data_IF_990652385652
#
_entry.id   IF_990652385652
#
_cell.length_a   1.000
_cell.length_b   1.000
_cell.length_c   1.000
_cell.angle_alpha   90.00
_cell.angle_beta   90.00
_cell.angle_gamma   90.00
#
_symmetry.space_group_name_H-M   'P 1'
#
loop_
_entity.id
_entity.type
_entity.pdbx_description
1 polymer ?
#
# COMPACT_ATOMS: atom_id res chain seq x y z
N UNK A 1 13.84 57.27 -4.09
CA UNK A 1 14.06 55.60 -4.17
C UNK A 1 13.01 54.78 -3.66
N UNK A 2 12.93 53.76 -4.27
CA UNK A 2 11.42 52.89 -4.41
C UNK A 2 11.44 52.62 -2.67
N UNK A 3 10.46 52.61 -2.11
CA UNK A 3 9.62 52.10 -0.61
C UNK A 3 10.22 50.92 -0.51
N UNK A 4 11.02 50.98 1.24
CA UNK A 4 11.48 49.83 1.71
C UNK A 4 10.63 48.28 1.13
N UNK A 5 9.42 48.38 1.34
CA UNK A 5 8.24 47.46 1.01
C UNK A 5 7.94 47.14 0.12
N UNK A 6 8.23 47.65 -1.19
CA UNK A 6 8.52 47.62 -2.96
C UNK A 6 9.78 46.95 -3.14
N UNK A 7 10.33 47.22 -2.61
CA UNK A 7 12.10 46.15 -2.98
C UNK A 7 11.85 45.24 -2.12
N UNK A 8 11.65 44.69 -1.03
CA UNK A 8 10.92 43.54 -0.36
C UNK A 8 10.02 42.52 -1.06
N UNK A 9 8.82 43.23 -1.65
CA UNK A 9 8.54 42.47 -2.56
C UNK A 9 9.05 41.85 -3.75
N UNK A 10 9.58 42.91 -4.00
CA UNK A 10 10.19 43.00 -6.30
C UNK A 10 11.19 41.75 -5.67
N UNK A 11 11.87 41.63 -4.38
CA UNK A 11 13.23 40.51 -4.10
C UNK A 11 12.77 39.60 -4.40
N UNK A 12 11.16 39.33 -3.15
CA UNK A 12 10.41 38.16 -3.06
C UNK A 12 10.46 37.28 -4.19
N UNK A 13 9.43 38.14 -5.15
CA UNK A 13 9.03 37.33 -6.39
C UNK A 13 10.25 37.46 -7.04
N UNK A 14 11.54 38.42 -7.21
CA UNK A 14 12.34 37.36 -8.05
C UNK A 14 13.20 36.43 -7.36
N UNK A 15 12.92 36.02 -6.25
CA UNK A 15 13.22 34.79 -5.70
C UNK A 15 12.27 33.67 -6.14
N UNK A 16 11.05 33.83 -5.84
CA UNK A 16 10.20 32.99 -6.47
C UNK A 16 10.40 32.68 -8.30
N UNK A 17 10.30 33.65 -8.74
CA UNK A 17 10.82 33.52 -10.03
C UNK A 17 12.36 32.81 -10.07
N UNK A 18 13.07 33.26 -9.78
CA UNK A 18 14.27 32.19 -9.88
C UNK A 18 14.55 30.65 -9.19
N UNK A 19 13.90 30.64 -8.21
CA UNK A 19 13.49 29.38 -7.66
C UNK A 19 12.84 28.10 -8.46
N UNK A 20 11.84 29.03 -9.42
CA UNK A 20 10.75 28.15 -10.53
C UNK A 20 11.92 28.21 -11.42
N UNK A 21 12.40 28.73 -12.14
CA UNK A 21 13.19 29.15 -12.87
C UNK A 21 14.71 27.80 -12.84
N UNK A 22 15.42 27.98 -11.59
CA UNK A 22 16.43 27.18 -11.64
C UNK A 22 15.59 26.04 -11.27
N UNK A 23 14.86 25.33 -10.93
CA UNK A 23 14.56 24.13 -10.93
C UNK A 23 14.14 23.32 -12.08
N UNK A 24 13.16 24.24 -12.53
CA UNK A 24 13.29 23.98 -13.98
C UNK A 24 14.09 23.53 -15.32
N UNK A 25 15.37 24.00 -15.02
CA UNK A 25 16.12 24.31 -15.20
C UNK A 25 17.60 23.28 -15.50
N UNK A 26 17.13 22.95 -14.12
CA UNK A 26 18.11 21.74 -13.15
C UNK A 26 17.58 20.08 -14.13
N UNK A 27 16.33 20.35 -14.25
CA UNK A 27 15.29 19.22 -14.56
C UNK A 27 15.86 19.12 -16.25
N UNK A 28 16.20 19.98 -16.80
CA UNK A 28 16.42 20.03 -18.21
C UNK A 28 18.06 19.37 -18.00
N UNK A 29 18.98 20.01 -17.29
CA UNK A 29 20.29 20.00 -17.21
C UNK A 29 20.80 18.57 -16.93
N UNK A 30 19.83 18.28 -15.91
CA UNK A 30 20.41 16.69 -15.61
C UNK A 30 19.80 15.42 -16.53
N UNK A 31 19.48 15.83 -17.33
CA UNK A 31 18.27 15.09 -18.00
C UNK A 31 17.37 13.82 -16.54
N UNK A 32 16.88 14.47 -15.61
CA UNK A 32 15.78 14.06 -14.91
C UNK A 32 14.81 14.15 -15.82
N UNK A 33 14.44 15.37 -16.61
CA UNK A 33 13.45 15.51 -17.53
C UNK A 33 13.76 14.07 -19.31
N UNK A 34 14.27 13.26 -18.83
CA UNK A 34 13.68 12.18 -19.56
C UNK A 34 12.56 11.38 -19.62
N UNK A 35 12.14 12.49 -20.54
CA UNK A 35 10.66 11.97 -21.22
C UNK A 35 9.31 12.67 -20.79
N UNK A 36 9.66 14.21 -20.55
CA UNK A 36 8.40 14.42 -21.44
C UNK A 36 8.67 14.41 -22.72
N UNK A 37 7.56 13.38 -23.06
CA UNK A 37 7.17 13.17 -24.81
C UNK A 37 6.44 14.17 -24.43
N UNK A 38 6.90 15.32 -25.89
CA UNK A 38 5.92 15.86 -26.50
C UNK A 38 5.33 15.06 -27.35
N UNK A 39 4.91 13.55 -26.72
CA UNK A 39 3.71 12.89 -26.97
C UNK A 39 2.17 14.33 -27.01
N UNK A 40 2.02 14.46 -28.51
CA UNK A 40 0.51 15.41 -28.05
C UNK A 40 -0.16 14.61 -27.36
N UNK A 41 -1.18 15.26 -26.68
CA UNK A 41 -1.99 15.45 -25.38
C UNK A 41 -3.32 14.39 -26.06
N UNK A 42 -3.47 14.80 -27.55
CA UNK A 42 -4.00 13.61 -28.21
C UNK A 42 -3.91 12.06 -28.20
N UNK A 43 -2.85 11.86 -27.86
CA UNK A 43 -2.50 10.01 -27.85
C UNK A 43 -2.82 9.85 -25.96
N UNK A 44 -2.41 10.71 -25.40
CA UNK A 44 -2.81 10.42 -24.19
C UNK A 44 -3.99 10.11 -23.74
N UNK A 45 -5.06 11.24 -24.00
CA UNK A 45 -6.37 11.15 -24.00
C UNK A 45 -6.81 9.62 -24.36
N UNK A 46 -6.32 9.12 -25.69
CA UNK A 46 -6.81 7.97 -26.05
C UNK A 46 -6.41 6.94 -25.45
N UNK A 47 -4.88 6.89 -24.89
CA UNK A 47 -4.33 5.80 -23.96
C UNK A 47 -5.26 5.45 -22.96
N UNK A 48 -5.86 6.75 -22.18
CA UNK A 48 -6.47 6.42 -21.00
C UNK A 48 -8.21 5.79 -21.28
N UNK A 49 -8.84 6.58 -22.47
CA UNK A 49 -10.15 5.76 -23.12
C UNK A 49 -10.00 4.76 -23.36
N UNK A 50 -8.55 4.07 -23.54
CA UNK A 50 -8.42 2.58 -24.13
C UNK A 50 -8.12 1.81 -22.76
N UNK A 51 -7.84 2.45 -21.29
CA UNK A 51 -7.68 1.64 -19.99
C UNK A 51 -9.17 1.60 -19.31
N UNK A 52 -10.01 2.53 -19.65
CA UNK A 52 -10.88 2.98 -19.36
C UNK A 52 -12.29 1.97 -20.10
N UNK A 53 -12.03 1.36 -21.47
CA UNK A 53 -12.58 0.57 -21.99
C UNK A 53 -12.37 -1.06 -21.42
N UNK A 54 -11.20 -1.76 -21.17
CA UNK A 54 -10.64 -3.23 -20.93
C UNK A 54 -11.30 -2.84 -19.29
N UNK A 55 -10.78 -1.83 -18.50
CA UNK A 55 -11.92 -1.98 -17.27
C UNK A 55 -13.15 -1.94 -17.17
N UNK A 56 -13.76 -1.32 -17.85
CA UNK A 56 -15.02 -1.46 -17.78
C UNK A 56 -15.69 -3.00 -18.20
N UNK A 57 -14.96 -3.54 -19.24
CA UNK A 57 -15.18 -4.97 -19.86
C UNK A 57 -15.22 -5.68 -19.33
N UNK A 58 -13.71 -5.51 -18.34
CA UNK A 58 -13.16 -6.53 -16.97
C UNK A 58 -14.78 -6.38 -15.94
N UNK A 59 -15.05 -5.49 -15.47
CA UNK A 59 -15.79 -5.19 -14.63
C UNK A 59 -17.17 -5.93 -14.90
N UNK A 60 -17.71 -5.79 -16.20
CA UNK A 60 -18.67 -6.37 -16.76
C UNK A 60 -18.95 -8.24 -17.32
N UNK A 61 -17.79 -8.58 -17.32
CA UNK A 61 -17.44 -9.87 -17.37
C UNK A 61 -17.34 -10.51 -15.92
N UNK A 62 -16.58 -9.97 -15.18
CA UNK A 62 -16.31 -10.35 -13.40
C UNK A 62 -17.50 -10.24 -12.77
N UNK A 63 -18.34 -9.55 -13.07
CA UNK A 63 -19.42 -9.02 -12.35
C UNK A 63 -21.04 -10.71 -13.03
N UNK A 64 -20.37 -10.94 -14.29
CA UNK A 64 -21.42 -11.79 -14.70
C UNK A 64 -20.77 -13.23 -14.50
N UNK A 65 -18.83 -13.50 -14.24
CA UNK A 65 -18.96 -15.17 -13.45
C UNK A 65 -19.49 -15.13 -12.35
N UNK A 66 -18.83 -13.93 -11.36
CA UNK A 66 -19.57 -13.86 -9.61
C UNK A 66 -20.81 -14.62 -9.61
N UNK A 67 -22.00 -14.08 -10.61
CA UNK A 67 -23.53 -14.47 -11.06
C UNK A 67 -23.40 -15.74 -11.43
N UNK A 68 -22.39 -16.19 -11.80
CA UNK A 68 -22.37 -17.78 -12.55
C UNK A 68 -21.83 -18.74 -11.84
N UNK A 69 -21.53 -18.53 -10.60
CA UNK A 69 -20.65 -19.41 -9.42
C UNK A 69 -19.98 -20.20 -10.07
N UNK A 70 -19.06 -19.67 -11.18
CA UNK A 70 -18.26 -20.14 -11.55
C UNK A 70 -17.10 -20.44 -10.52
N UNK A 71 -16.15 -21.16 -10.51
CA UNK A 71 -14.67 -21.61 -9.68
C UNK A 71 -14.23 -20.32 -9.78
N UNK A 72 -14.22 -19.45 -8.19
CA UNK A 72 -13.29 -18.16 -7.96
C UNK A 72 -11.97 -18.30 -8.53
N UNK A 73 -11.31 -19.45 -8.65
CA UNK A 73 -9.91 -19.89 -8.49
C UNK A 73 -9.50 -19.50 -9.64
N UNK A 74 -10.56 -19.58 -11.29
CA UNK A 74 -9.99 -19.64 -12.58
C UNK A 74 -10.62 -18.48 -13.03
N UNK A 75 -10.09 -17.06 -12.47
CA UNK A 75 -10.59 -15.65 -12.95
C UNK A 75 -10.00 -15.48 -14.82
N UNK A 76 -10.93 -15.88 -15.33
CA UNK A 76 -10.87 -16.08 -16.88
C UNK A 76 -10.79 -14.35 -17.33
N UNK A 77 -11.77 -13.59 -16.80
CA UNK A 77 -11.92 -12.30 -17.18
C UNK A 77 -10.84 -11.63 -16.73
N UNK A 78 -10.01 -11.69 -15.53
CA UNK A 78 -9.05 -11.03 -15.16
C UNK A 78 -7.53 -11.58 -16.06
N UNK A 79 -7.78 -12.65 -16.54
CA UNK A 79 -6.62 -13.34 -17.67
C UNK A 79 -6.96 -12.32 -18.99
N UNK A 80 -7.99 -12.48 -19.63
CA UNK A 80 -8.63 -11.85 -20.28
C UNK A 80 -8.35 -10.16 -20.71
N UNK A 81 -8.51 -9.47 -19.63
CA UNK A 81 -8.20 -8.14 -19.41
C UNK A 81 -6.62 -7.97 -19.25
N UNK A 82 -5.90 -8.44 -18.45
CA UNK A 82 -4.50 -8.56 -18.70
C UNK A 82 -3.97 -8.88 -19.85
N UNK A 83 -4.60 -9.72 -20.77
CA UNK A 83 -4.28 -9.90 -21.85
C UNK A 83 -4.22 -8.77 -23.24
N UNK A 84 -5.31 -8.25 -23.13
CA UNK A 84 -6.21 -7.26 -23.24
C UNK A 84 -5.34 -5.72 -23.28
N UNK A 85 -4.72 -5.95 -22.26
CA UNK A 85 -3.74 -4.61 -21.21
C UNK A 85 -2.43 -4.85 -22.03
N UNK A 86 -1.97 -5.70 -22.08
CA UNK A 86 -0.43 -5.88 -22.70
C UNK A 86 -0.75 -6.08 -24.08
N UNK A 87 -0.98 -6.65 -24.69
CA UNK A 87 -1.56 -6.73 -26.05
C UNK A 87 -1.77 -5.30 -26.66
N UNK A 88 -2.30 -4.45 -26.08
CA UNK A 88 -2.85 -3.10 -26.85
C UNK A 88 -1.60 -1.97 -26.18
N UNK A 89 -1.15 -1.99 -25.10
CA UNK A 89 -0.06 -1.11 -24.97
C UNK A 89 1.45 -1.53 -24.30
N UNK A 90 1.69 -2.71 -25.45
CA UNK A 90 2.88 -2.94 -25.83
C UNK A 90 3.62 -1.99 -26.62
N UNK A 91 4.88 -1.47 -26.30
CA UNK A 91 5.26 -1.35 -27.14
C UNK A 91 5.96 -1.31 -28.52
N UNK A 92 6.15 -2.49 -28.84
CA UNK A 92 6.35 -3.36 -30.01
C UNK A 92 5.47 -4.77 -30.68
N UNK A 93 3.82 -4.46 -30.36
CA UNK A 93 2.90 -5.18 -30.05
C UNK A 93 3.43 -7.13 -30.19
N UNK A 94 4.50 -7.10 -29.17
CA UNK A 94 4.76 -8.26 -28.32
C UNK A 94 4.49 -8.67 -26.86
N UNK A 95 4.44 -9.55 -26.49
CA UNK A 95 4.61 -9.73 -25.05
C UNK A 95 5.23 -8.84 -24.32
N UNK A 96 6.01 -7.78 -24.42
CA UNK A 96 6.37 -7.09 -23.73
C UNK A 96 5.50 -6.80 -22.29
N UNK A 97 5.97 -6.25 -21.23
CA UNK A 97 5.28 -5.57 -20.22
C UNK A 97 5.17 -4.03 -20.83
N UNK A 98 3.64 -3.25 -20.51
CA UNK A 98 3.75 -1.92 -20.86
C UNK A 98 4.39 -1.07 -20.28
N UNK A 99 4.77 0.17 -20.52
CA UNK A 99 5.37 1.15 -20.41
C UNK A 99 5.31 1.28 -18.43
N UNK A 100 6.18 1.88 -17.90
CA UNK A 100 5.97 2.73 -16.57
C UNK A 100 4.62 3.79 -16.70
N UNK A 101 4.86 4.62 -17.53
CA UNK A 101 4.04 5.51 -17.37
C UNK A 101 2.65 5.08 -17.86
N UNK A 102 2.34 3.82 -18.44
CA UNK A 102 1.18 3.02 -18.75
C UNK A 102 0.64 2.66 -17.49
N UNK A 103 1.49 1.56 -17.17
CA UNK A 103 0.80 1.22 -15.37
C UNK A 103 0.99 2.18 -14.42
N UNK A 104 1.62 3.40 -14.61
CA UNK A 104 0.94 4.82 -13.46
C UNK A 104 -0.15 5.00 -14.04
N UNK A 105 -0.62 5.55 -15.38
CA UNK A 105 -1.53 5.77 -15.84
C UNK A 105 -2.97 4.89 -15.72
N UNK A 106 -2.21 3.58 -14.98
CA UNK A 106 -3.93 2.64 -15.09
C UNK A 106 -4.15 2.69 -13.00
N UNK A 107 -2.71 3.17 -12.44
CA UNK A 107 -2.84 2.85 -11.26
C UNK A 107 -3.36 4.11 -10.83
N UNK A 108 -3.37 5.22 -11.44
CA UNK A 108 -4.13 6.33 -11.36
C UNK A 108 -5.60 6.52 -11.58
N UNK A 109 -6.05 5.64 -12.78
CA UNK A 109 -7.19 5.39 -13.11
C UNK A 109 -8.11 4.50 -12.09
N UNK A 110 -7.18 4.10 -11.23
CA UNK A 110 -7.94 2.69 -10.66
C UNK A 110 -7.97 3.16 -9.01
N UNK A 111 -7.32 4.43 -8.01
CA UNK A 111 -6.69 4.67 -7.33
C UNK A 111 -7.96 6.20 -7.01
N UNK A 112 -7.31 6.81 -7.70
CA UNK A 112 -7.36 8.30 -7.94
C UNK A 112 -8.84 8.68 -8.22
N UNK A 113 -9.12 9.61 -7.44
CA UNK A 113 -10.69 10.32 -7.94
C UNK A 113 -10.11 11.07 -8.99
N UNK A 114 -11.29 11.36 -9.88
CA UNK A 114 -12.72 11.16 -10.34
C UNK A 114 -13.05 9.45 -10.64
N UNK A 115 -12.02 8.91 -11.16
CA UNK A 115 -12.27 7.59 -11.50
C UNK A 115 -12.19 6.20 -10.39
N UNK A 116 -11.29 6.16 -9.59
CA UNK A 116 -11.55 5.76 -8.27
C UNK A 116 -12.41 3.91 -8.84
N UNK A 117 -11.75 3.61 -9.69
CA UNK A 117 -12.39 2.61 -10.45
C UNK A 117 -12.92 1.25 -8.94
N UNK A 118 -11.68 0.84 -8.22
CA UNK A 118 -11.72 0.08 -6.96
C UNK A 118 -12.62 0.48 -6.06
N UNK A 119 -13.30 0.94 -6.19
CA UNK A 119 -13.91 1.56 -5.25
C UNK A 119 -15.82 1.11 -5.77
N UNK A 120 -16.83 1.17 -5.04
CA UNK A 120 -18.06 1.67 -5.17
C UNK A 120 -18.47 2.59 -5.27
N UNK A 121 -19.06 2.65 -6.27
CA UNK A 121 -19.98 4.65 -6.85
C UNK A 121 -20.60 5.22 -5.79
N UNK A 122 -21.32 4.55 -5.16
CA UNK A 122 -22.45 4.95 -4.12
C UNK A 122 -21.62 4.57 -2.41
N UNK A 123 -20.37 4.50 -2.48
CA UNK A 123 -20.19 4.36 -1.18
C UNK A 123 -20.65 5.14 -0.11
N UNK A 124 -20.84 4.71 1.26
CA UNK A 124 -20.98 5.18 2.35
C UNK A 124 -20.35 5.26 3.40
N UNK A 125 -19.76 5.75 4.23
CA UNK A 125 -18.69 5.65 5.61
C UNK A 125 -19.12 4.35 6.17
N UNK A 126 -18.54 3.74 6.21
CA UNK A 126 -18.44 2.58 6.97
C UNK A 126 -19.08 1.42 6.51
N UNK A 127 -19.64 1.68 5.02
CA UNK A 127 -20.07 0.00 4.22
C UNK A 127 -18.45 -0.37 3.45
N UNK A 128 -19.07 -1.95 3.78
CA UNK A 128 -18.12 -2.86 2.81
C UNK A 128 -17.54 -2.55 2.10
N UNK A 129 -16.22 -3.00 1.51
CA UNK A 129 -15.85 -3.25 0.55
C UNK A 129 -15.11 -4.42 0.08
N UNK A 130 -16.35 -5.13 1.07
CA UNK A 130 -16.10 -7.06 0.25
C UNK A 130 -16.62 -7.08 -1.19
N UNK A 131 -17.22 -6.36 -1.31
CA UNK A 131 -17.54 -6.34 -3.05
C UNK A 131 -16.73 -6.16 -3.99
N UNK A 132 -16.05 -5.39 -3.64
CA UNK A 132 -15.05 -4.61 -4.53
C UNK A 132 -14.03 -5.51 -4.46
N UNK A 133 -13.21 -6.26 -3.22
CA UNK A 133 -12.26 -6.87 -3.39
C UNK A 133 -12.43 -8.23 -4.17
N UNK A 134 -13.69 -8.48 -4.34
CA UNK A 134 -14.04 -9.95 -4.79
C UNK A 134 -14.24 -9.36 -6.69
N UNK A 135 -14.62 -8.31 -6.78
CA UNK A 135 -14.36 -7.74 -8.41
C UNK A 135 -12.80 -7.58 -8.85
N UNK A 136 -12.26 -6.69 -7.73
CA UNK A 136 -11.16 -6.32 -8.19
C UNK A 136 -9.47 -7.14 -7.61
N UNK A 137 -9.59 -7.82 -6.70
CA UNK A 137 -8.34 -8.43 -6.51
C UNK A 137 -7.65 -9.67 -7.15
N UNK A 138 -8.39 -10.21 -8.04
CA UNK A 138 -7.86 -10.83 -9.32
C UNK A 138 -7.26 -10.40 -10.26
N UNK A 139 -7.45 -9.22 -10.70
CA UNK A 139 -7.50 -8.39 -11.40
C UNK A 139 -5.75 -7.69 -10.94
N UNK A 140 -5.89 -7.32 -9.94
CA UNK A 140 -4.65 -6.59 -9.00
C UNK A 140 -3.43 -7.45 -8.84
N UNK A 141 -3.68 -8.41 -8.52
CA UNK A 141 -2.70 -9.19 -8.18
C UNK A 141 -2.38 -10.13 -9.17
N UNK A 142 -2.71 -10.47 -10.21
CA UNK A 142 -2.28 -10.95 -11.74
C UNK A 142 -1.46 -9.66 -12.14
N UNK A 143 -1.67 -8.62 -12.24
CA UNK A 143 -0.58 -7.21 -12.43
C UNK A 143 0.49 -7.22 -11.65
N UNK A 144 0.60 -7.48 -10.17
CA UNK A 144 0.98 -7.62 -9.07
C UNK A 144 2.76 -9.03 -9.92
N UNK A 145 1.50 -10.30 -10.13
CA UNK A 145 3.02 -11.13 -10.65
C UNK A 145 3.48 -11.06 -11.61
N UNK A 146 2.81 -10.08 -12.87
CA UNK A 146 3.48 -9.96 -13.95
C UNK A 146 4.18 -8.81 -14.06
N UNK A 147 4.45 -7.76 -13.06
CA UNK A 147 4.85 -6.48 -13.23
C UNK A 147 5.59 -6.28 -11.57
N UNK A 148 6.81 -6.83 -11.72
CA UNK A 148 7.64 -6.69 -10.15
C UNK A 148 7.16 -5.23 -9.62
N UNK A 149 7.20 -4.34 -10.57
CA UNK A 149 7.22 -2.74 -9.72
C UNK A 149 5.87 -2.40 -9.17
N UNK A 150 4.90 -3.06 -10.26
CA UNK A 150 3.18 -2.51 -9.80
C UNK A 150 3.07 -2.61 -8.40
N UNK A 151 3.15 -3.38 -7.29
CA UNK A 151 2.63 -3.81 -6.20
C UNK A 151 3.12 -2.60 -5.20
N UNK A 152 4.70 -2.32 -5.59
CA UNK A 152 5.02 -1.09 -4.73
C UNK A 152 4.80 -0.06 -5.15
N UNK A 153 4.14 0.29 -6.65
CA UNK A 153 3.73 1.52 -6.94
C UNK A 153 2.09 1.81 -6.94
N UNK A 154 1.75 0.76 -7.06
CA UNK A 154 0.33 1.06 -6.46
C UNK A 154 -0.35 1.28 -4.97
N UNK A 155 0.62 0.15 -3.71
CA UNK A 155 0.68 0.33 -2.20
C UNK A 155 0.88 2.08 -2.02
N UNK A 156 2.58 2.14 -2.50
CA UNK A 156 2.57 4.16 -2.89
C UNK A 156 1.27 5.16 -3.05
N UNK A 157 0.81 4.74 -4.15
CA UNK A 157 -0.40 5.55 -4.44
C UNK A 157 -1.51 5.34 -3.47
N UNK A 158 -1.59 4.36 -3.26
CA UNK A 158 -2.77 3.76 -1.98
C UNK A 158 -2.54 5.13 -0.93
N UNK A 159 -1.20 4.52 -0.58
CA UNK A 159 -0.94 5.49 1.12
C UNK A 159 -1.01 7.31 0.73
N UNK A 160 -0.49 7.45 -0.31
CA UNK A 160 -0.53 9.03 -0.58
C UNK A 160 -2.21 9.21 -0.42
N UNK A 161 -3.04 8.92 -1.91
CA UNK A 161 -4.75 9.09 -1.45
C UNK A 161 -5.17 8.97 -0.70
N UNK A 162 -4.73 8.21 0.58
CA UNK A 162 -5.00 7.83 1.68
C UNK A 162 -4.97 8.69 2.61
N UNK A 163 -3.90 9.83 2.92
CA UNK A 163 -3.60 10.56 3.68
C UNK A 163 -3.75 11.83 2.85
N UNK A 164 -4.28 12.47 1.59
CA UNK A 164 -4.82 13.15 0.98
C UNK A 164 -5.82 14.42 1.49
N UNK A 165 -6.44 14.93 0.96
CA UNK A 165 -7.32 16.13 1.79
C UNK A 165 -8.89 15.87 0.95
N UNK A 166 -9.02 14.69 0.40
CA UNK A 166 -9.87 14.02 -0.31
C UNK A 166 -10.75 13.91 0.70
N UNK A 167 -12.21 13.26 0.16
CA UNK A 167 -13.46 12.92 1.30
C UNK A 167 -13.01 11.82 1.78
N UNK A 168 -13.53 11.50 3.20
CA UNK A 168 -13.24 10.59 4.48
C UNK A 168 -13.64 9.12 4.16
N UNK A 169 -14.90 8.91 2.99
CA UNK A 169 -15.16 7.67 2.58
C UNK A 169 -14.04 7.40 1.49
N UNK A 170 -13.74 7.88 0.96
CA UNK A 170 -12.30 7.68 0.12
C UNK A 170 -11.61 7.55 0.62
N UNK A 171 -10.69 7.87 1.59
CA UNK A 171 -9.16 7.56 2.70
C UNK A 171 -9.75 6.52 3.43
N UNK A 172 -10.99 6.23 3.78
CA UNK A 172 -11.16 4.76 4.69
C UNK A 172 -11.39 3.91 3.53
N UNK A 173 -12.23 3.53 2.34
CA UNK A 173 -11.83 2.83 0.96
C UNK A 173 -10.09 2.37 0.83
N UNK A 174 -9.41 3.19 1.16
CA UNK A 174 -8.06 2.98 0.83
C UNK A 174 -7.64 2.41 1.64
N UNK A 175 -7.78 2.97 3.41
CA UNK A 175 -7.29 2.51 4.32
C UNK A 175 -7.95 0.89 4.07
N UNK A 176 -8.77 0.05 4.18
CA UNK A 176 -9.24 -1.12 3.83
C UNK A 176 -8.51 -1.48 2.43
N UNK A 177 -8.28 -1.06 1.69
CA UNK A 177 -7.57 -1.40 0.32
C UNK A 177 -5.94 -1.89 0.36
N UNK A 178 -5.92 -1.11 1.73
CA UNK A 178 -4.22 -1.15 2.17
C UNK A 178 -4.53 -2.17 2.80
N UNK A 179 -4.88 -2.41 3.98
CA UNK A 179 -5.15 -3.57 4.87
C UNK A 179 -5.45 -5.46 4.27
N UNK A 180 -6.08 -5.22 2.79
CA UNK A 180 -6.16 -6.20 2.59
C UNK A 180 -5.46 -6.17 1.69
N UNK A 181 -4.71 -5.77 1.00
CA UNK A 181 -3.18 -5.55 0.28
C UNK A 181 -2.02 -6.14 1.46
N UNK A 182 -1.71 -5.76 2.20
CA UNK A 182 -1.00 -6.12 3.05
C UNK A 182 -1.26 -7.64 3.99
N UNK A 183 -2.57 -7.70 4.35
CA UNK A 183 -3.00 -8.78 5.17
C UNK A 183 -3.51 -10.07 4.44
N UNK A 184 -4.28 -10.29 3.48
CA UNK A 184 -5.56 -10.96 2.57
C UNK A 184 -4.49 -11.93 2.15
N UNK A 185 -4.50 -13.25 2.43
CA UNK A 185 -3.77 -14.68 2.47
C UNK A 185 -3.54 -14.47 0.72
N UNK A 186 -4.88 -14.34 0.05
CA UNK A 186 -4.72 -14.32 -1.44
C UNK A 186 -3.54 -13.50 -2.54
N UNK A 187 -3.23 -12.37 -1.54
CA UNK A 187 -2.03 -11.38 -1.72
C UNK A 187 -0.73 -11.70 -1.59
N UNK A 188 -0.50 -13.01 -1.36
CA UNK A 188 0.74 -13.61 -0.80
C UNK A 188 1.75 -13.65 -1.96
N UNK A 189 1.45 -14.15 -2.93
CA UNK A 189 2.07 -13.86 -3.64
C UNK A 189 2.71 -12.50 -4.42
N UNK A 190 2.16 -11.65 -4.63
CA UNK A 190 1.73 -10.45 -4.90
C UNK A 190 3.23 -9.43 -4.38
N UNK A 191 3.12 -10.28 -2.44
CA UNK A 191 3.80 -9.58 -1.89
C UNK A 191 5.47 -10.01 -1.85
N UNK A 192 5.08 -11.35 -2.76
CA UNK A 192 6.37 -12.22 -2.30
C UNK A 192 6.64 -12.77 -1.55
N UNK A 193 8.46 -13.46 -1.66
CA UNK A 193 9.18 -13.80 -0.01
C UNK A 193 9.37 -12.91 1.02
N UNK A 194 9.07 -11.48 0.97
CA UNK A 194 9.95 -10.30 1.71
C UNK A 194 8.17 -9.89 2.15
N UNK A 195 7.51 -10.68 2.55
CA UNK A 195 5.96 -10.58 3.00
C UNK A 195 6.00 -9.39 4.24
N UNK A 196 6.77 -10.24 5.05
CA UNK A 196 7.45 -9.93 6.42
C UNK A 196 7.98 -8.53 6.39
N UNK A 197 9.19 -8.06 6.09
CA UNK A 197 9.43 -6.79 5.61
C UNK A 197 8.48 -5.90 4.57
N UNK A 198 7.90 -5.97 3.82
CA UNK A 198 7.03 -5.32 3.27
C UNK A 198 5.92 -4.88 4.38
N UNK A 199 5.53 -5.58 5.36
CA UNK A 199 4.60 -5.02 6.35
C UNK A 199 5.39 -4.01 7.43
N UNK A 200 6.77 -4.64 7.60
CA UNK A 200 7.84 -3.86 9.24
C UNK A 200 8.08 -2.69 8.24
N UNK A 201 8.02 -2.51 6.71
CA UNK A 201 8.09 -1.47 5.96
C UNK A 201 7.19 -0.36 6.32
N UNK A 202 5.96 -0.59 5.85
CA UNK A 202 4.43 0.51 6.18
C UNK A 202 4.28 0.57 7.41
N UNK A 203 4.50 -0.54 8.38
CA UNK A 203 4.05 0.01 9.90
C UNK A 203 5.37 1.56 10.04
N UNK A 204 6.71 0.88 9.83
CA UNK A 204 7.61 1.79 9.80
C UNK A 204 7.29 3.49 9.36
N UNK A 205 6.57 3.11 8.47
CA UNK A 205 5.88 4.21 7.43
C UNK A 205 4.98 5.14 8.14
N UNK A 206 3.71 4.18 8.85
CA UNK A 206 2.85 4.71 9.35
C UNK A 206 2.93 5.43 10.79
N UNK A 207 4.30 5.09 11.25
CA UNK A 207 4.41 5.73 12.93
C UNK A 207 5.59 6.81 12.54
N UNK A 208 6.30 6.92 11.45
CA UNK A 208 6.97 8.42 10.76
C UNK A 208 5.85 9.95 10.68
N UNK A 209 5.09 8.69 9.83
CA UNK A 209 3.89 10.28 9.49
C UNK A 209 2.31 9.60 10.39
N UNK A 210 2.44 10.11 11.63
CA UNK A 210 1.36 10.22 12.63
C UNK A 210 -0.08 10.98 11.49
N UNK A 211 -0.48 9.75 11.10
CA UNK A 211 -1.82 10.36 10.54
C UNK A 211 -3.12 9.59 11.27
N UNK A 212 -4.75 9.78 11.36
CA UNK A 212 -5.49 8.86 11.63
C UNK A 212 -5.57 7.76 11.04
N UNK A 213 -5.39 8.17 9.35
CA UNK A 213 -5.38 6.87 8.88
C UNK A 213 -3.98 5.80 8.48
N UNK A 214 -2.93 6.52 8.66
CA UNK A 214 -1.76 5.42 9.16
C UNK A 214 -2.10 4.88 10.27
N UNK A 215 -2.43 5.52 11.43
CA UNK A 215 -3.00 4.86 12.54
C UNK A 215 -3.96 3.20 11.95
N UNK A 216 -4.60 3.78 11.67
CA UNK A 216 -6.11 2.81 11.63
C UNK A 216 -5.26 2.02 10.50
N UNK A 217 -4.13 1.69 9.46
CA UNK A 217 -3.76 1.00 8.64
C UNK A 217 -2.63 -0.33 9.80
N UNK A 218 -2.09 0.89 10.88
CA UNK A 218 -1.21 0.20 11.49
C UNK A 218 -1.65 -1.29 12.28
N UNK A 219 -2.67 -0.39 12.80
CA UNK A 219 -3.78 -1.40 14.13
C UNK A 219 -4.71 -2.84 13.18
N UNK A 220 -4.76 -2.49 12.04
CA UNK A 220 -5.40 -3.11 11.04
C UNK A 220 -3.97 -4.17 10.29
N UNK A 221 -2.64 -4.05 10.35
CA UNK A 221 -2.07 -4.92 10.33
C UNK A 221 -1.50 -5.54 11.31
N UNK A 222 -1.44 -4.87 12.59
CA UNK A 222 -0.73 -6.22 13.75
C UNK A 222 -1.64 -6.41 14.46
N UNK A 223 -3.23 -5.59 14.17
CA UNK A 223 -4.20 -7.51 14.08
C UNK A 223 -4.33 -8.92 13.93
N UNK A 224 -3.13 -9.17 12.82
CA UNK A 224 -2.69 -10.13 12.39
C UNK A 224 -1.14 -10.73 12.39
N UNK A 225 -0.86 -9.92 13.22
CA UNK A 225 0.50 -10.52 13.55
C UNK A 225 0.73 -11.28 14.46
N UNK A 226 1.98 -12.28 14.63
CA UNK A 226 2.00 -13.38 15.51
C UNK A 226 2.26 -12.43 16.88
N UNK A 227 1.86 -13.38 18.00
CA UNK A 227 1.59 -12.76 19.42
C UNK A 227 3.04 -11.16 19.77
N UNK A 228 4.15 -12.49 19.59
CA UNK A 228 5.32 -11.96 20.02
C UNK A 228 5.68 -9.75 19.02
N UNK A 229 5.26 -10.34 17.57
CA UNK A 229 5.28 -9.10 17.10
C UNK A 229 4.70 -8.48 17.27
N UNK A 230 3.33 -8.42 17.07
CA UNK A 230 2.12 -7.36 18.13
C UNK A 230 2.12 -6.71 18.85
N UNK A 231 2.42 -7.82 20.09
CA UNK A 231 2.87 -6.83 21.46
C UNK A 231 3.69 -5.55 21.11
N UNK A 232 5.01 -5.95 20.81
CA UNK A 232 5.47 -5.29 20.19
C UNK A 232 5.20 -3.85 19.48
N UNK A 233 4.67 -4.03 18.06
CA UNK A 233 4.01 -3.15 17.02
C UNK A 233 2.72 -2.30 18.10
N UNK A 234 1.91 -2.72 19.07
CA UNK A 234 0.98 -1.97 19.79
C UNK A 234 1.35 -1.34 20.56
N UNK A 235 2.80 -1.40 22.13
CA UNK A 235 3.30 -0.73 22.41
C UNK A 235 4.04 0.82 21.52
N UNK A 236 4.62 0.08 20.51
CA UNK A 236 4.92 1.42 19.89
C UNK A 236 4.09 1.93 19.45
N UNK A 237 3.17 1.72 18.73
CA UNK A 237 1.54 2.17 18.55
C UNK A 237 1.11 3.22 19.70
N UNK A 238 1.07 2.65 21.01
CA UNK A 238 0.42 3.42 22.19
C UNK A 238 1.34 4.45 22.45
N UNK A 239 2.88 4.55 22.16
CA UNK A 239 3.69 5.35 22.50
C UNK A 239 3.56 6.52 21.85
N UNK A 240 3.93 6.29 20.51
CA UNK A 240 3.35 7.08 19.22
C UNK A 240 2.05 8.13 19.29
N UNK A 241 0.75 7.51 20.14
CA UNK A 241 -0.44 8.70 20.64
C UNK A 241 0.21 9.81 21.55
N UNK A 242 0.50 9.00 22.58
CA UNK A 242 1.05 9.59 24.30
C UNK A 242 1.54 10.59 23.74
N UNK A 243 2.67 10.66 22.61
CA UNK A 243 3.50 11.77 22.41
C UNK A 243 3.02 13.10 21.78
N UNK A 244 1.87 12.76 20.68
CA UNK A 244 1.27 13.60 20.13
C UNK A 244 -0.09 14.82 20.98
N UNK A 245 -0.34 13.88 22.10
CA UNK A 245 -1.07 14.29 23.05
C UNK A 245 -0.18 15.65 24.26
N UNK A 246 0.97 15.51 24.07
CA UNK A 246 1.39 16.47 24.98
C UNK A 246 2.18 16.88 24.08
N UNK A 247 2.36 17.22 22.77
CA UNK A 247 3.06 18.13 22.25
C UNK A 247 2.64 20.02 22.15
N UNK A 248 1.15 20.19 22.64
CA UNK A 248 0.33 21.53 22.08
C UNK A 248 -0.36 21.30 23.11
N UNK A 249 -0.37 21.84 24.32
CA UNK A 249 -0.86 22.69 25.39
C UNK A 249 -0.80 22.22 26.75
N UNK A 250 0.27 22.52 27.86
CA UNK A 250 0.63 21.69 29.17
C UNK A 250 0.89 23.33 30.01
N UNK A 251 0.60 24.45 29.79
CA UNK A 251 0.86 25.82 30.78
C UNK A 251 -0.35 25.73 31.25
N UNK A 252 -0.15 25.04 32.76
CA UNK A 252 -0.69 25.49 33.78
C UNK A 252 -1.89 25.41 34.13
N UNK A 253 -2.23 24.53 35.31
CA UNK A 253 -3.21 24.63 36.05
C UNK A 253 -3.68 23.64 37.28
N UNK A 254 -2.39 23.56 37.73
CA UNK A 254 -3.07 23.91 39.19
C UNK A 254 -4.35 23.20 39.91
N UNK A 255 -3.66 22.25 40.81
CA UNK A 255 -5.09 21.61 41.72
C UNK A 255 -6.35 22.62 42.00
N UNK A 256 -7.69 22.26 42.44
CA UNK A 256 -8.14 22.11 43.44
C UNK A 256 -9.73 21.25 43.23
N UNK A 257 -10.02 20.77 44.47
CA UNK A 257 -10.91 20.40 44.58
C UNK A 257 -11.83 19.87 44.21
N UNK A 258 -12.22 18.48 45.90
CA UNK A 258 -13.25 17.94 45.78
C UNK A 258 -14.42 18.29 46.03
N UNK A 259 -15.57 17.85 44.93
CA UNK A 259 -17.03 17.69 45.88
C UNK A 259 -17.73 16.50 45.53
N UNK A 260 -17.57 15.64 45.79
CA UNK A 260 -18.86 14.61 46.64
C UNK A 260 -20.44 14.80 45.75
N UNK A 261 -20.52 13.59 45.33
CA UNK A 261 -21.84 12.56 45.13
C UNK A 261 -23.04 13.31 44.45
N UNK A 262 -23.34 11.91 43.85
CA UNK A 262 -24.82 11.42 43.51
C UNK A 262 -24.77 10.40 42.88
N UNK A 263 -25.20 9.64 43.61
CA UNK A 263 -25.81 8.37 43.10
C UNK A 263 -27.05 8.29 41.90
N UNK A 264 -27.19 7.60 40.98
CA UNK A 264 -28.06 7.61 39.58
C UNK A 264 -28.32 6.33 39.30
N UNK A 265 -27.96 4.79 39.99
CA UNK A 265 -28.41 3.43 39.32
C UNK A 265 -29.71 3.66 38.58
N UNK A 266 -29.33 2.99 37.15
CA UNK A 266 -30.63 2.68 36.77
C UNK A 266 -30.15 1.51 36.15
N UNK A 267 -31.08 0.34 36.83
CA UNK A 267 -31.54 -0.77 36.42
C UNK A 267 -32.18 -0.81 35.57
N UNK A 268 -31.81 -1.37 34.15
CA UNK A 268 -33.11 -1.73 32.71
C UNK A 268 -32.52 -3.45 33.16
N UNK A 269 -33.59 -4.05 33.59
CA UNK A 269 -34.28 -5.43 33.33
C UNK A 269 -34.77 -5.24 31.60
N UNK A 270 -34.12 -6.33 30.86
CA UNK A 270 -34.90 -6.48 29.45
C UNK A 270 -35.01 -8.20 29.63
N UNK A 271 -35.83 -8.62 29.90
CA UNK A 271 -36.41 -10.41 29.70
C UNK A 271 -35.85 -10.96 28.61
N UNK A 272 -35.31 -12.18 29.06
CA UNK A 272 -35.01 -13.38 28.30
C UNK A 272 -36.56 -13.84 27.72
N UNK A 273 -36.49 -14.11 26.24
CA UNK A 273 -36.85 -15.11 25.79
C UNK A 273 -36.42 -16.18 25.11
N UNK A 274 -36.71 -17.57 26.01
CA UNK A 274 -35.95 -18.56 25.42
C UNK A 274 -37.11 -19.40 24.07
N UNK A 275 -35.82 -19.79 23.78
CA UNK A 275 -36.68 -21.18 22.42
C UNK A 275 -35.78 -21.52 21.19
N UNK A 276 -34.80 -22.01 21.20
CA UNK A 276 -35.29 -23.39 20.13
C UNK A 276 -33.72 -23.77 20.14
N UNK A 277 -33.05 -25.18 20.61
CA UNK A 277 -33.10 -26.46 20.33
C UNK A 277 -32.82 -26.65 18.88
N UNK A 278 -31.41 -27.85 18.98
CA UNK A 278 -30.95 -29.19 18.10
C UNK A 278 -30.46 -28.74 16.73
N UNK A 279 -29.76 -28.85 16.73
CA UNK A 279 -29.50 -30.50 16.03
C UNK A 279 -27.56 -30.68 15.86
N UNK A 280 -26.79 -31.69 16.51
CA UNK A 280 -25.78 -31.92 16.78
C UNK A 280 -25.78 -33.14 15.54
N UNK A 281 -24.72 -32.83 14.41
CA UNK A 281 -24.76 -33.94 13.57
C UNK A 281 -23.09 -34.62 14.39
N UNK A 282 -23.13 -35.46 15.09
CA UNK A 282 -21.51 -36.51 15.47
C UNK A 282 -21.98 -37.52 14.38
N UNK A 283 -20.69 -38.20 14.20
CA UNK A 283 -20.65 -39.40 13.32
C UNK A 283 -19.97 -39.52 11.85
N UNK A 284 -18.57 -39.64 12.08
CA UNK A 284 -17.75 -40.61 11.65
C UNK A 284 -16.23 -40.74 12.30
N UNK A 285 -16.05 -41.51 13.11
CA UNK A 285 -14.72 -42.48 13.03
C UNK A 285 -14.50 -43.42 12.16
N UNK A 286 -13.31 -43.43 11.14
CA UNK A 286 -12.94 -43.95 10.41
C UNK A 286 -11.49 -44.37 10.87
N UNK A 287 -10.56 -45.63 11.77
CA UNK A 287 -10.24 -45.83 11.43
C UNK A 287 -8.85 -46.46 10.42
N UNK A 288 -7.22 -46.56 10.76
CA UNK A 288 -6.80 -46.96 10.07
C UNK A 288 -4.93 -46.96 10.99
N UNK A 289 -4.69 -48.04 11.04
CA UNK A 289 -3.06 -48.46 11.97
C UNK A 289 -1.91 -48.40 11.18
N UNK A 290 -1.05 -48.17 11.78
CA UNK A 290 0.21 -48.88 11.57
C UNK A 290 0.97 -48.48 10.12
N UNK A 291 2.33 -47.74 11.64
CA UNK A 291 3.76 -47.43 11.33
C UNK A 291 4.73 -47.62 10.04
N UNK A 292 6.28 -47.28 9.93
CA UNK A 292 6.96 -47.17 10.83
C UNK A 292 7.55 -46.22 11.19
N UNK A 293 8.18 -45.28 12.49
CA UNK A 293 9.31 -44.46 12.43
C UNK A 293 10.44 -44.74 11.49
N UNK A 294 11.01 -43.57 10.97
CA UNK A 294 12.52 -43.66 10.72
C UNK A 294 13.22 -42.67 11.19
N UNK A 295 14.00 -42.55 12.28
CA UNK A 295 14.79 -41.89 13.05
C UNK A 295 15.55 -40.81 11.78
N UNK A 296 15.17 -39.71 11.85
CA UNK A 296 16.47 -38.83 11.52
C UNK A 296 17.24 -38.16 12.20
N UNK A 297 18.35 -38.33 12.57
CA UNK A 297 19.32 -37.35 13.82
C UNK A 297 19.76 -36.21 12.40
N UNK A 298 18.98 -35.38 12.57
CA UNK A 298 19.53 -33.84 12.28
C UNK A 298 20.43 -33.44 13.75
N UNK A 299 21.52 -33.53 13.54
CA UNK A 299 22.39 -32.73 13.83
C UNK A 299 22.04 -31.00 13.75
N UNK A 300 22.25 -30.66 14.96
CA UNK A 300 22.33 -28.69 14.78
C UNK A 300 23.37 -28.06 14.45
N UNK A 301 23.38 -27.72 13.50
CA UNK A 301 24.58 -26.61 12.74
C UNK A 301 24.32 -25.58 13.56
N UNK A 302 25.14 -25.16 14.60
CA UNK A 302 25.54 -24.18 14.84
C UNK A 302 26.01 -23.26 13.37
N UNK A 303 24.45 -22.16 13.58
CA UNK A 303 24.26 -20.94 12.94
C UNK A 303 25.14 -19.96 12.92
N UNK A 304 26.51 -19.77 12.18
CA UNK A 304 28.10 -19.23 13.00
C UNK A 304 27.33 -17.47 12.25
N UNK A 305 27.31 -16.54 12.83
CA UNK A 305 27.17 -15.01 12.95
C UNK A 305 28.30 -14.75 11.87
N UNK A 306 28.18 -13.78 11.69
CA UNK A 306 28.95 -12.81 10.39
C UNK A 306 30.30 -12.80 11.64
N UNK A 307 31.22 -13.77 10.30
CA UNK A 307 32.42 -13.17 10.85
C UNK A 307 33.16 -12.17 10.08
N UNK A 308 33.57 -11.03 11.38
CA UNK A 308 34.29 -10.15 10.98
C UNK A 308 35.54 -10.08 10.09
N UNK A 309 36.16 -10.07 8.74
CA UNK A 309 37.03 -10.12 7.77
C UNK A 309 37.98 -8.82 8.24
N UNK A 310 38.74 -9.08 9.32
CA UNK A 310 39.77 -8.21 9.56
C UNK A 310 41.08 -8.38 7.68
N UNK A 311 40.38 -7.63 6.53
CA UNK A 311 40.85 -8.03 5.92
C UNK A 311 41.40 -5.77 5.74
N UNK A 312 42.51 -5.99 5.29
CA UNK A 312 43.06 -4.29 5.72
C UNK A 312 42.06 -3.13 4.17
N UNK A 313 41.60 -3.15 4.37
CA UNK A 313 40.47 -2.22 3.78
C UNK A 313 41.78 -0.78 3.41
N UNK A 314 42.25 -1.18 2.04
CA UNK A 314 43.16 0.30 1.85
C UNK A 314 42.18 1.24 1.06
N UNK A 315 42.13 2.77 1.63
CA UNK A 315 41.21 3.57 1.03
C UNK A 315 42.17 3.46 -0.08
N UNK A 316 40.92 3.68 -1.71
CA UNK A 316 41.73 3.44 -2.30
C UNK A 316 40.49 5.38 -2.72
N UNK A 317 41.55 6.57 -3.42
CA UNK A 317 40.98 7.14 -3.58
C UNK A 317 39.94 7.46 -5.26
N UNK A 318 38.34 7.67 -4.91
CA UNK A 318 38.00 7.85 -6.28
C UNK A 318 38.55 8.31 -7.11
N UNK A 319 38.97 7.93 -8.59
CA UNK A 319 39.91 8.39 -9.14
C UNK A 319 40.93 7.69 -9.86
N UNK A 320 41.39 6.86 -9.28
CA UNK A 320 42.27 5.49 -9.13
C UNK A 320 42.25 4.82 -10.93
N UNK A 321 43.00 5.33 -11.31
CA UNK A 321 42.97 4.36 -12.69
C UNK A 321 44.27 3.55 -13.22
N UNK A 322 44.16 2.12 -13.10
CA UNK A 322 44.83 1.09 -13.34
C UNK A 322 46.16 1.47 -13.95
N UNK A 323 47.43 1.31 -13.75
CA UNK A 323 48.87 1.94 -14.47
C UNK A 323 48.85 1.12 -16.16
N UNK A 324 48.23 0.14 -16.11
CA UNK A 324 47.86 -0.46 -17.22
C UNK A 324 47.02 0.50 -18.28
N UNK A 325 46.62 1.53 -18.47
CA UNK A 325 45.31 1.86 -19.41
C UNK A 325 45.95 2.87 -20.34
N UNK A 326 47.18 3.62 -20.09
CA UNK A 326 48.24 4.32 -20.62
C UNK A 326 48.49 4.08 -22.14
N UNK A 327 48.32 2.95 -22.72
CA UNK A 327 49.39 2.50 -23.66
C UNK A 327 48.62 2.10 -25.01
N UNK A 328 47.15 2.89 -25.48
CA UNK A 328 46.94 2.90 -26.82
C UNK A 328 46.03 4.45 -26.89
N UNK A 329 46.90 5.31 -27.18
CA UNK A 329 46.96 6.08 -27.86
C UNK A 329 48.12 6.86 -28.90
#
# INVERSE_FOLDING_TARGET
MPSLALLKRASLTALEWLWDWYWTQLDAAFGLASSLPTASADQDIGSLDKLHAILKAYVKARKQEIKAKRRLDLCASAANAWASYTSRFSPDGGTTLPSTDTQNALIELLVAEPHASIMPADRKKGSSMAGAFLVWSAFLRLCCVNSPTFFGQLREKVTVEMNSTRSEEHKEALCEWAVHMLIDRDWKEARGSAERSVREKVLGECVTELGPWNLRLAEGIVGVLDEGERDMWTAILDASRTESEVGFGGVGSVEKGETVGREGEMEVDVQSEEESDVEALTIAEDGREGAPAAAIVSTEEKIRGPQKVVGLWKPKPIGWLPDDWDEDA
#
